data_IF_811800796867
#
_entry.id   IF_811800796867
#
_cell.length_a   1.000
_cell.length_b   1.000
_cell.length_c   1.000
_cell.angle_alpha   90.00
_cell.angle_beta   90.00
_cell.angle_gamma   90.00
#
_symmetry.space_group_name_H-M   'P 1'
#
loop_
_entity.id
_entity.type
_entity.pdbx_description
1 polymer ?
#
# COMPACT_ATOMS: atom_id res chain seq x y z
N UNK A 1 -1.63 3.06 14.60
CA UNK A 1 -1.20 4.54 14.88
C UNK A 1 -1.18 4.85 13.14
N UNK A 2 -1.36 5.77 12.11
CA UNK A 2 -0.71 6.18 11.27
C UNK A 2 0.83 6.44 11.23
N UNK A 3 1.77 5.87 10.56
CA UNK A 3 3.14 6.04 10.38
C UNK A 3 3.44 6.07 11.84
N UNK A 4 4.38 4.93 11.98
CA UNK A 4 5.12 4.63 13.23
C UNK A 4 6.68 4.69 12.53
N UNK A 5 7.49 6.00 12.92
CA UNK A 5 8.75 5.63 12.34
C UNK A 5 9.98 4.65 12.35
N UNK A 6 9.70 3.73 13.47
CA UNK A 6 10.22 3.04 14.22
C UNK A 6 9.89 1.37 13.32
N UNK A 7 8.28 1.54 12.49
CA UNK A 7 8.18 0.34 11.52
C UNK A 7 8.80 0.00 10.34
N UNK A 8 9.39 -0.75 10.15
CA UNK A 8 10.15 -0.88 9.03
C UNK A 8 9.10 -1.08 7.55
N UNK A 9 7.79 -1.55 7.26
CA UNK A 9 6.78 -1.66 6.52
C UNK A 9 6.37 -0.24 6.36
N UNK A 10 6.47 0.34 7.36
CA UNK A 10 6.02 1.75 6.54
C UNK A 10 7.02 2.45 6.44
N UNK A 11 8.30 2.18 6.58
CA UNK A 11 9.15 2.94 5.74
C UNK A 11 9.41 2.46 4.24
N UNK A 12 9.54 1.53 4.27
CA UNK A 12 9.28 0.88 2.64
C UNK A 12 8.19 1.09 2.10
N UNK A 13 6.72 1.22 2.63
CA UNK A 13 5.61 2.33 2.07
C UNK A 13 5.67 3.32 1.73
N UNK A 14 6.34 4.12 2.35
CA UNK A 14 6.99 5.72 1.95
C UNK A 14 7.95 5.88 1.48
N UNK A 15 9.13 4.56 1.03
CA UNK A 15 9.67 4.59 -0.23
C UNK A 15 9.21 4.25 -1.11
N UNK A 16 7.87 3.89 -1.95
CA UNK A 16 7.25 3.54 -2.94
C UNK A 16 7.14 4.16 -3.83
N UNK A 17 7.56 4.20 -5.34
CA UNK A 17 7.05 5.24 -5.93
C UNK A 17 5.98 5.14 -6.66
N UNK A 18 5.56 7.02 -7.02
CA UNK A 18 4.39 7.28 -6.98
C UNK A 18 4.54 8.24 -8.73
N UNK A 19 3.20 8.14 -9.55
CA UNK A 19 3.25 8.38 -10.85
C UNK A 19 2.86 10.33 -10.28
N UNK A 20 3.90 11.06 -10.52
CA UNK A 20 3.63 12.35 -9.88
C UNK A 20 4.18 13.69 -11.41
N UNK A 21 2.80 14.55 -11.45
CA UNK A 21 3.38 15.32 -12.74
C UNK A 21 3.70 16.93 -12.30
N UNK A 22 4.76 17.36 -12.40
CA UNK A 22 5.54 18.73 -11.86
C UNK A 22 4.23 19.77 -12.71
N UNK A 23 3.35 20.82 -11.78
CA UNK A 23 2.86 21.89 -12.15
C UNK A 23 3.97 23.19 -12.77
N UNK A 24 5.38 23.09 -12.40
CA UNK A 24 5.70 24.39 -12.52
C UNK A 24 7.28 23.78 -12.82
N UNK A 25 8.32 24.47 -13.46
CA UNK A 25 9.25 24.04 -13.99
C UNK A 25 9.82 24.69 -12.58
N UNK A 26 10.93 24.08 -12.25
CA UNK A 26 11.78 24.00 -11.40
C UNK A 26 13.04 23.95 -11.71
N UNK A 27 14.26 24.85 -11.65
CA UNK A 27 15.85 24.76 -12.13
C UNK A 27 16.44 23.44 -11.13
N UNK A 28 17.15 23.00 -11.67
CA UNK A 28 18.49 22.02 -11.34
C UNK A 28 17.97 20.51 -9.95
N UNK A 29 16.19 21.14 -10.88
CA UNK A 29 15.56 19.39 -10.41
C UNK A 29 15.90 18.49 -11.20
N UNK A 30 16.68 18.32 -12.39
CA UNK A 30 16.78 17.54 -13.94
C UNK A 30 17.26 16.10 -13.43
N UNK A 31 17.92 15.81 -12.58
CA UNK A 31 18.39 14.54 -12.23
C UNK A 31 17.16 13.80 -11.53
N UNK A 32 16.00 14.37 -11.37
CA UNK A 32 14.84 13.44 -11.20
C UNK A 32 14.02 12.74 -12.35
N UNK A 33 14.66 13.26 -13.66
CA UNK A 33 14.56 12.87 -14.99
C UNK A 33 15.74 11.99 -15.32
N UNK A 34 16.56 12.12 -14.95
CA UNK A 34 17.61 11.67 -15.56
C UNK A 34 18.68 12.65 -15.89
N UNK A 35 18.28 13.93 -16.44
CA UNK A 35 18.99 14.98 -16.45
C UNK A 35 19.47 15.91 -15.96
N UNK A 36 20.81 15.58 -15.31
CA UNK A 36 21.67 16.54 -14.55
C UNK A 36 22.10 18.24 -15.31
N UNK A 37 21.77 19.18 -14.16
CA UNK A 37 21.88 20.29 -14.44
C UNK A 37 20.83 20.58 -15.44
N UNK A 38 19.70 20.14 -15.84
CA UNK A 38 18.87 20.82 -16.55
C UNK A 38 17.44 21.03 -15.30
N UNK A 39 16.54 21.66 -15.54
CA UNK A 39 15.12 22.28 -15.22
C UNK A 39 14.45 21.27 -15.50
N UNK A 40 13.03 21.01 -14.39
CA UNK A 40 12.25 19.89 -14.80
C UNK A 40 11.43 20.92 -15.36
N UNK A 41 10.67 20.47 -16.31
CA UNK A 41 9.43 21.23 -16.97
C UNK A 41 7.95 21.30 -16.13
N UNK A 42 7.44 22.33 -16.47
CA UNK A 42 5.69 22.22 -16.15
C UNK A 42 5.24 20.88 -17.06
N UNK A 43 4.06 20.41 -16.40
CA UNK A 43 3.50 19.29 -17.06
C UNK A 43 4.51 17.88 -17.01
N UNK A 44 5.69 17.79 -16.65
CA UNK A 44 6.62 16.87 -16.92
C UNK A 44 6.30 16.08 -15.75
N UNK A 45 6.16 14.67 -16.22
CA UNK A 45 6.11 13.45 -15.40
C UNK A 45 7.47 12.84 -14.85
N UNK A 46 7.31 12.60 -13.37
CA UNK A 46 8.36 11.98 -12.96
C UNK A 46 7.68 10.68 -12.00
N UNK A 47 8.27 10.15 -11.46
CA UNK A 47 8.06 8.88 -10.21
C UNK A 47 8.86 9.48 -9.26
N UNK A 48 8.02 9.47 -8.04
CA UNK A 48 8.36 10.04 -6.59
C UNK A 48 8.49 9.16 -5.65
N UNK A 49 9.44 9.15 -4.67
CA UNK A 49 8.57 8.40 -3.22
C UNK A 49 7.81 8.97 -2.66
N UNK A 50 6.61 7.86 -2.31
CA UNK A 50 5.65 8.46 -1.08
C UNK A 50 5.89 9.54 -0.46
N UNK A 51 7.06 9.66 0.74
CA UNK A 51 7.48 10.40 1.46
C UNK A 51 7.29 11.66 0.92
N UNK A 52 8.11 12.10 -0.55
CA UNK A 52 8.55 13.50 -0.79
C UNK A 52 7.16 13.68 -1.72
N UNK A 53 5.94 12.76 -2.30
CA UNK A 53 5.23 13.22 -3.11
C UNK A 53 4.44 14.28 -2.19
N UNK A 54 3.87 13.26 -1.32
CA UNK A 54 2.51 13.88 -0.09
C UNK A 54 3.01 14.99 0.11
N UNK A 55 4.70 15.17 0.63
CA UNK A 55 4.78 16.59 1.46
C UNK A 55 5.04 17.69 -0.15
N UNK A 56 5.23 17.64 -1.25
CA UNK A 56 5.07 18.63 -2.41
C UNK A 56 3.51 18.77 -3.04
N UNK A 57 2.78 17.77 -2.36
CA UNK A 57 1.56 18.30 -2.81
C UNK A 57 0.86 18.68 -1.85
N UNK A 58 0.93 18.77 -0.24
CA UNK A 58 0.38 19.42 0.72
C UNK A 58 0.70 20.90 0.87
N UNK A 59 2.10 21.21 0.20
CA UNK A 59 2.80 22.53 0.73
C UNK A 59 2.02 23.68 -0.81
N UNK A 60 1.55 24.86 0.53
CA UNK A 60 1.11 26.16 -0.36
C UNK A 60 2.77 26.81 -0.97
N UNK A 61 2.81 27.36 -2.57
CA UNK A 61 3.84 27.89 -2.68
C UNK A 61 3.65 29.53 -2.68
N UNK A 62 4.58 30.19 -1.61
CA UNK A 62 4.70 31.85 -1.28
C UNK A 62 4.51 32.20 -2.81
N UNK A 63 3.25 33.34 -2.87
CA UNK A 63 2.98 34.22 -3.93
C UNK A 63 1.95 33.32 -5.12
N UNK A 64 1.67 31.94 -5.13
CA UNK A 64 0.77 31.22 -5.92
C UNK A 64 -0.36 30.49 -4.86
N UNK A 65 -1.23 31.20 -4.11
CA UNK A 65 -2.34 30.60 -3.50
C UNK A 65 -3.29 29.99 -4.58
N UNK A 66 -3.95 28.27 -4.44
CA UNK A 66 -4.14 27.19 -4.90
C UNK A 66 -3.52 26.46 -5.96
N UNK A 67 -1.72 26.35 -6.11
CA UNK A 67 -1.38 25.63 -7.01
C UNK A 67 0.17 25.12 -6.20
N UNK A 68 -0.51 23.68 -6.18
CA UNK A 68 0.59 22.48 -5.78
C UNK A 68 1.87 22.89 -6.96
N UNK A 69 3.15 21.89 -5.71
CA UNK A 69 4.07 21.78 -7.05
C UNK A 69 4.01 20.79 -7.46
N UNK A 70 3.21 19.67 -7.04
CA UNK A 70 2.95 18.41 -7.93
C UNK A 70 1.64 18.00 -8.04
N UNK A 71 1.29 17.40 -8.87
CA UNK A 71 -0.17 16.89 -8.82
C UNK A 71 0.39 15.25 -8.99
N UNK A 72 -0.49 14.94 -7.78
CA UNK A 72 -0.49 13.19 -7.76
C UNK A 72 -1.38 12.33 -8.36
N UNK A 73 -1.08 11.52 -9.21
CA UNK A 73 -1.95 10.36 -10.14
C UNK A 73 -2.14 9.05 -9.18
N UNK A 74 -3.41 8.51 -9.57
CA UNK A 74 -3.40 7.40 -9.19
C UNK A 74 -2.51 6.29 -9.28
N UNK A 75 -2.15 5.11 -8.20
CA UNK A 75 -0.58 4.58 -8.33
C UNK A 75 -1.61 3.29 -9.32
N UNK A 76 -0.79 2.80 -10.18
CA UNK A 76 -1.08 1.14 -11.09
C UNK A 76 -1.74 0.29 -9.98
N UNK A 77 -1.14 -0.04 -8.86
CA UNK A 77 -1.90 -0.53 -7.55
C UNK A 77 -3.18 -0.47 -7.23
N UNK A 78 -4.28 0.85 -7.65
CA UNK A 78 -5.15 1.26 -7.33
C UNK A 78 -5.97 1.55 -8.89
N UNK A 79 -4.98 0.91 -9.75
CA UNK A 79 -5.93 0.91 -11.04
C UNK A 79 -7.21 0.33 -10.89
N UNK A 80 -8.41 0.75 -11.91
CA UNK A 80 -9.68 0.14 -11.80
C UNK A 80 -9.70 -1.15 -11.94
N UNK A 81 -8.92 -1.64 -12.92
CA UNK A 81 -8.75 -3.20 -13.35
C UNK A 81 -8.91 -4.00 -11.55
N UNK A 82 -7.59 -3.38 -11.16
CA UNK A 82 -7.90 -3.97 -10.04
C UNK A 82 -8.89 -4.30 -9.03
N UNK A 83 -9.08 -2.80 -9.08
CA UNK A 83 -10.27 -2.39 -7.85
C UNK A 83 -11.53 -3.48 -8.44
N UNK A 84 -11.56 -3.71 -9.76
CA UNK A 84 -13.38 -5.00 -10.29
C UNK A 84 -12.44 -5.80 -9.63
N UNK A 85 -11.50 -6.72 -10.07
CA UNK A 85 -10.74 -7.97 -9.61
C UNK A 85 -11.29 -7.98 -7.88
N UNK A 86 -10.70 -7.02 -7.24
CA UNK A 86 -11.07 -7.26 -5.91
C UNK A 86 -12.33 -6.93 -5.15
N UNK A 87 -13.85 -6.51 -6.27
CA UNK A 87 -15.22 -6.61 -6.06
C UNK A 87 -15.25 -7.79 -6.17
N UNK A 88 -14.74 -8.42 -7.57
CA UNK A 88 -15.56 -9.55 -7.62
C UNK A 88 -14.87 -10.58 -7.11
N UNK A 89 -14.10 -11.21 -6.67
CA UNK A 89 -12.92 -12.44 -6.17
C UNK A 89 -11.69 -11.83 -5.14
N UNK A 90 -11.81 -10.97 -4.10
CA UNK A 90 -10.58 -10.60 -3.62
C UNK A 90 -9.97 -11.40 -2.87
N UNK A 91 -10.20 -12.73 -2.82
CA UNK A 91 -9.35 -13.91 -1.97
C UNK A 91 -8.36 -14.96 -2.87
N UNK A 92 -8.83 -14.52 -4.66
CA UNK A 92 -7.93 -15.06 -5.72
C UNK A 92 -6.76 -13.89 -5.89
N UNK A 93 -7.15 -12.81 -6.08
CA UNK A 93 -6.22 -11.87 -6.30
C UNK A 93 -4.99 -11.75 -5.76
N UNK A 94 -3.66 -11.63 -6.23
CA UNK A 94 -2.59 -11.83 -5.50
C UNK A 94 -1.73 -10.27 -5.02
N UNK A 95 -2.12 -9.66 -4.30
CA UNK A 95 -1.98 -8.06 -3.32
C UNK A 95 -0.44 -8.32 -3.30
N UNK A 96 0.61 -9.20 -3.24
CA UNK A 96 1.62 -9.08 -2.84
C UNK A 96 2.45 -8.86 -4.35
N UNK A 97 1.60 -9.61 -5.70
CA UNK A 97 2.46 -8.82 -6.82
C UNK A 97 1.86 -7.57 -7.33
N UNK A 98 0.94 -6.90 -6.53
CA UNK A 98 0.53 -5.25 -6.67
C UNK A 98 2.04 -4.74 -6.02
N UNK A 99 2.01 -5.25 -4.66
CA UNK A 99 2.84 -4.36 -3.67
C UNK A 99 3.13 -5.05 -2.38
N UNK A 100 4.49 -5.32 -1.72
CA UNK A 100 4.46 -5.97 -0.58
C UNK A 100 3.81 -5.61 0.68
N UNK A 101 3.83 -4.73 0.65
CA UNK A 101 2.80 -3.54 1.77
C UNK A 101 1.62 -2.98 0.99
N UNK A 102 0.55 -3.89 0.31
CA UNK A 102 -0.60 -3.09 0.15
C UNK A 102 -1.04 -2.29 0.53
N UNK A 103 -2.10 -2.97 1.82
CA UNK A 103 -2.60 -2.11 2.74
C UNK A 103 -2.05 -1.32 3.39
N UNK A 104 -0.87 -1.21 3.72
CA UNK A 104 -0.19 -0.06 3.93
C UNK A 104 -0.51 1.12 3.07
N UNK A 105 -0.14 0.78 1.98
CA UNK A 105 0.12 1.63 0.47
C UNK A 105 -1.44 2.25 0.79
N UNK A 106 -2.42 1.42 0.21
CA UNK A 106 -3.65 1.82 0.59
C UNK A 106 -4.34 2.80 1.78
N UNK A 107 -3.94 2.63 2.88
CA UNK A 107 -4.03 3.12 4.29
C UNK A 107 -3.66 5.01 3.82
N UNK A 108 -2.00 5.06 3.35
CA UNK A 108 -1.39 5.94 3.08
C UNK A 108 -2.27 6.71 2.13
N UNK A 109 -2.55 6.11 1.51
CA UNK A 109 -3.38 6.77 0.33
C UNK A 109 -4.60 7.26 0.58
N UNK A 110 -5.07 6.79 1.14
CA UNK A 110 -6.55 7.21 1.58
C UNK A 110 -6.70 8.13 2.57
N UNK A 111 -5.64 8.38 3.49
CA UNK A 111 -5.27 9.30 4.15
C UNK A 111 -4.61 10.77 3.16
N UNK A 112 -4.29 10.96 2.21
CA UNK A 112 -3.91 11.56 1.17
C UNK A 112 -4.59 12.84 0.23
N UNK A 113 -5.98 11.37 -0.21
CA UNK A 113 -6.81 11.64 -1.03
C UNK A 113 -7.99 10.62 -0.05
N UNK A 114 -8.79 11.46 -0.08
CA UNK A 114 -10.18 10.78 0.97
C UNK A 114 -11.17 10.75 -0.46
N UNK A 115 -11.12 9.11 -0.91
CA UNK A 115 -11.89 8.51 -1.47
C UNK A 115 -12.45 7.19 -1.00
N UNK A 116 -14.15 7.35 -0.89
CA UNK A 116 -14.78 6.55 0.18
C UNK A 116 -15.19 5.25 -0.78
N UNK A 117 -15.46 5.57 -1.98
CA UNK A 117 -15.54 4.66 -2.96
C UNK A 117 -13.94 3.20 -2.54
N UNK A 118 -12.95 3.56 -2.72
CA UNK A 118 -11.56 2.72 -2.44
C UNK A 118 -11.67 2.39 -1.06
N UNK A 119 -11.59 3.10 0.16
CA UNK A 119 -11.97 2.40 1.31
C UNK A 119 -12.71 1.80 1.68
N UNK A 120 -14.93 1.64 0.74
CA UNK A 120 -15.57 0.66 1.14
C UNK A 120 -15.30 -0.73 0.15
N UNK A 121 -14.17 -0.66 -1.10
CA UNK A 121 -13.64 -1.80 -1.28
C UNK A 121 -12.79 -2.87 -0.51
N UNK A 122 -11.56 -1.85 -0.14
CA UNK A 122 -10.71 -2.02 1.37
C UNK A 122 -11.23 -2.59 2.15
N UNK A 123 -12.24 -2.49 2.37
CA UNK A 123 -12.70 -2.85 4.07
C UNK A 123 -13.28 -4.24 3.96
N UNK A 124 -14.58 -4.39 2.84
CA UNK A 124 -14.67 -5.41 2.40
C UNK A 124 -13.50 -6.49 1.89
N UNK A 125 -12.27 -6.20 0.79
CA UNK A 125 -11.71 -7.16 0.70
C UNK A 125 -10.77 -7.59 1.94
N UNK A 126 -10.59 -6.68 2.88
CA UNK A 126 -9.72 -7.62 4.49
C UNK A 126 -11.03 -8.14 4.84
N UNK A 127 -11.63 -7.98 5.37
CA UNK A 127 -13.05 -8.89 5.96
C UNK A 127 -12.68 -10.00 5.48
N UNK A 128 -13.22 -9.77 3.83
CA UNK A 128 -13.60 -11.74 3.17
C UNK A 128 -12.32 -12.19 3.68
N UNK A 129 -10.81 -11.39 2.95
CA UNK A 129 -9.47 -12.33 3.03
C UNK A 129 -9.28 -12.36 4.32
N UNK A 130 -9.85 -11.70 5.97
CA UNK A 130 -8.99 -12.28 6.83
C UNK A 130 -9.92 -13.51 7.64
N UNK A 131 -10.68 -13.86 7.13
CA UNK A 131 -11.95 -15.15 7.34
C UNK A 131 -11.11 -16.00 7.00
N UNK A 132 -10.58 -16.16 5.62
CA UNK A 132 -10.13 -17.40 5.27
C UNK A 132 -8.33 -17.39 5.74
N UNK A 133 -7.99 -16.14 6.43
CA UNK A 133 -6.55 -16.40 7.07
C UNK A 133 -6.83 -17.09 8.36
N UNK A 134 -8.22 -16.82 8.93
CA UNK A 134 -8.06 -17.43 9.88
C UNK A 134 -8.61 -19.16 10.09
N UNK A 135 -9.42 -19.05 9.10
CA UNK A 135 -9.86 -20.67 8.54
C UNK A 135 -8.51 -21.64 8.59
N UNK A 136 -8.02 -20.91 7.50
CA UNK A 136 -6.15 -21.69 7.30
C UNK A 136 -5.78 -21.61 8.90
N UNK A 137 -5.56 -20.58 9.78
CA UNK A 137 -4.78 -20.90 11.11
C UNK A 137 -5.03 -21.76 11.75
N UNK A 138 -6.39 -22.14 11.86
CA UNK A 138 -7.05 -23.07 12.36
C UNK A 138 -6.86 -24.45 11.71
N UNK A 139 -6.92 -24.68 11.15
CA UNK A 139 -6.05 -26.12 9.81
C UNK A 139 -5.22 -26.42 9.84
N UNK A 140 -4.36 -27.12 10.59
CA UNK A 140 -2.55 -27.65 10.38
C UNK A 140 -2.46 -28.43 8.94
N UNK A 141 -3.44 -28.97 8.46
CA UNK A 141 -3.89 -29.83 7.21
C UNK A 141 -3.68 -28.71 5.94
N UNK A 142 -4.08 -27.84 5.97
CA UNK A 142 -4.33 -26.46 5.45
C UNK A 142 -3.58 -25.94 4.46
N UNK A 143 -2.29 -25.71 6.01
CA UNK A 143 -1.38 -25.33 5.60
C UNK A 143 -0.42 -25.74 3.98
N UNK A 144 -0.43 -27.39 3.77
CA UNK A 144 0.09 -27.42 2.60
C UNK A 144 -0.70 -27.67 1.24
N UNK A 145 -1.99 -27.47 1.49
CA UNK A 145 -3.10 -27.73 0.57
C UNK A 145 -2.98 -26.15 -0.12
N UNK A 146 -3.41 -24.77 1.13
CA UNK A 146 -4.08 -23.78 0.66
C UNK A 146 -2.54 -22.94 0.12
N UNK A 147 -1.13 -23.71 0.29
CA UNK A 147 -0.06 -22.76 -0.40
C UNK A 147 -0.02 -21.66 -0.91
N UNK A 148 -1.08 -21.90 -2.11
CA UNK A 148 -1.44 -20.82 -3.41
C UNK A 148 -1.71 -19.43 -2.20
N UNK A 149 -2.90 -19.59 -1.38
CA UNK A 149 -3.30 -18.32 -0.93
C UNK A 149 -2.40 -17.47 0.47
N UNK A 150 -1.62 -18.35 0.93
CA UNK A 150 0.03 -17.26 1.36
C UNK A 150 1.17 -16.96 0.64
N UNK A 151 1.40 -17.40 -0.30
CA UNK A 151 1.71 -16.67 -1.00
C UNK A 151 1.56 -15.23 -1.99
N UNK A 152 -0.03 -15.09 -1.39
CA UNK A 152 -0.42 -14.09 -1.89
C UNK A 152 -0.89 -13.09 -1.07
N UNK A 153 -0.51 -12.95 -0.18
CA UNK A 153 -0.12 -12.58 1.07
C UNK A 153 0.35 -11.10 0.94
N UNK A 154 -0.03 -10.11 1.37
CA UNK A 154 0.72 -9.02 1.56
C UNK A 154 2.01 -8.85 3.41
N UNK A 155 2.30 -8.11 3.47
CA UNK A 155 3.36 -7.81 4.84
C UNK A 155 2.83 -7.82 6.24
N UNK A 156 1.19 -6.91 6.17
CA UNK A 156 0.44 -7.02 6.56
C UNK A 156 -0.55 -8.59 7.49
N UNK A 157 -1.26 -8.91 6.35
CA UNK A 157 -1.76 -10.41 6.41
C UNK A 157 -0.70 -11.33 6.44
N UNK A 158 0.19 -11.44 6.12
CA UNK A 158 1.70 -12.11 6.71
C UNK A 158 1.65 -11.83 8.11
N UNK A 159 2.22 -11.03 8.66
CA UNK A 159 2.27 -10.64 9.94
C UNK A 159 0.93 -11.02 11.28
N UNK A 160 -0.60 -10.92 10.34
CA UNK A 160 -1.80 -11.39 11.09
C UNK A 160 -2.11 -12.64 10.93
N UNK A 161 -1.56 -13.46 9.78
CA UNK A 161 -1.60 -14.82 9.79
C UNK A 161 -0.61 -15.37 10.57
N UNK A 162 0.49 -14.99 10.83
CA UNK A 162 1.66 -16.27 11.87
C UNK A 162 1.18 -15.55 13.22
N UNK A 163 0.77 -14.60 13.57
CA UNK A 163 0.47 -14.41 14.57
C UNK A 163 -0.81 -15.12 15.25
N UNK A 164 -2.13 -15.36 14.09
CA UNK A 164 -2.65 -16.33 14.65
C UNK A 164 -2.51 -17.84 14.74
N UNK A 165 -1.93 -18.25 14.15
CA UNK A 165 -1.22 -19.17 13.53
C UNK A 165 -0.27 -19.97 15.19
N UNK A 166 0.04 -18.83 15.69
CA UNK A 166 1.11 -19.02 17.07
C UNK A 166 -0.01 -19.08 18.32
N UNK A 167 -1.00 -17.60 18.12
CA UNK A 167 -2.25 -17.99 18.80
C UNK A 167 -3.11 -19.31 19.63
N UNK A 168 -2.95 -19.50 18.07
CA UNK A 168 -3.89 -21.11 17.66
C UNK A 168 -3.07 -22.22 18.50
N UNK A 169 -1.98 -21.89 18.29
CA UNK A 169 -0.64 -23.51 18.87
C UNK A 169 -0.60 -23.33 20.72
N UNK A 170 -0.11 -22.15 20.48
CA UNK A 170 -0.18 -21.83 22.16
C UNK A 170 -1.69 -21.90 23.14
N UNK A 171 -2.84 -21.50 22.51
CA UNK A 171 -3.89 -22.12 23.05
C UNK A 171 -4.10 -23.72 23.15
N UNK A 172 -3.93 -24.44 22.08
CA UNK A 172 -3.80 -25.62 21.94
C UNK A 172 -2.93 -26.57 22.92
N UNK A 173 -1.36 -26.04 23.67
CA UNK A 173 -0.47 -26.42 24.05
C UNK A 173 -1.12 -26.32 25.42
N UNK A 174 -1.75 -25.06 25.51
CA UNK A 174 -2.36 -24.58 27.18
C UNK A 174 -3.10 -25.68 27.69
N UNK A 175 -4.57 -25.90 26.94
CA UNK A 175 -5.44 -26.55 26.44
C UNK A 175 -4.57 -28.23 26.87
N UNK A 176 -3.54 -28.46 26.64
CA UNK A 176 -2.93 -29.75 26.88
C UNK A 176 -2.09 -29.97 28.12
N UNK A 177 -2.26 -28.74 28.43
CA UNK A 177 -1.20 -28.74 29.89
C UNK A 177 0.33 -29.30 29.47
N UNK A 178 0.84 -28.78 28.37
CA UNK A 178 2.29 -28.45 28.04
C UNK A 178 3.07 -26.75 27.66
#
# INVERSE_FOLDING_TARGET
MPNNYYDIDDIVTDGQKIPSTFQLSVPNLGYLQGNIGQEVRANSKADLPLWLASSLATQDIPGLPDTAFIEISSPPEFSPKVLNALKTDPINVDVRLLSSVYFKLAERWLSLLDDPELLKILVETVKRRSMEIADMSNNPRGAQENSEFIFKLDETEMKLYKMTQEAVKDMKNWSVGK
#
